data_IF_027113303266
#
_entry.id   IF_027113303266
#
_cell.length_a   1.000
_cell.length_b   1.000
_cell.length_c   1.000
_cell.angle_alpha   90.00
_cell.angle_beta   90.00
_cell.angle_gamma   90.00
#
_symmetry.space_group_name_H-M   'P 1'
#
loop_
_entity.id
_entity.type
_entity.pdbx_description
1 polymer ?
#
# COMPACT_ATOMS: atom_id res chain seq x y z
N UNK A 1 -11.56 -75.32 -2.78
CA UNK A 1 -12.16 -74.90 -3.98
C UNK A 1 -11.90 -73.05 -3.59
N UNK A 2 -10.51 -72.55 -3.82
CA UNK A 2 -9.80 -71.64 -3.78
C UNK A 2 -10.03 -71.09 -5.43
N UNK A 3 -10.16 -70.46 -6.16
CA UNK A 3 -10.48 -69.71 -6.94
C UNK A 3 -11.07 -69.17 -7.80
N UNK A 4 -12.50 -68.76 -7.26
CA UNK A 4 -14.11 -67.39 -7.53
C UNK A 4 -14.04 -67.13 -6.26
N UNK A 5 -13.50 -66.79 -5.77
CA UNK A 5 -13.52 -65.35 -4.48
C UNK A 5 -12.85 -64.05 -4.84
N UNK A 6 -11.82 -64.65 -5.37
CA UNK A 6 -10.69 -63.81 -5.59
C UNK A 6 -10.75 -61.96 -6.88
N UNK A 7 -11.77 -62.87 -8.00
CA UNK A 7 -12.21 -62.71 -8.64
C UNK A 7 -12.91 -61.52 -9.00
N UNK A 8 -14.04 -61.29 -8.30
CA UNK A 8 -15.24 -60.89 -8.15
C UNK A 8 -15.17 -60.00 -7.43
N UNK A 9 -14.21 -59.52 -6.31
CA UNK A 9 -13.34 -58.40 -5.75
C UNK A 9 -12.66 -57.08 -6.63
N UNK A 10 -11.92 -58.04 -7.76
CA UNK A 10 -11.25 -56.48 -8.66
C UNK A 10 -11.85 -56.29 -9.68
N UNK A 11 -13.26 -56.78 -10.30
CA UNK A 11 -14.44 -56.46 -11.03
C UNK A 11 -15.16 -55.33 -10.09
N UNK A 12 -15.45 -54.94 -8.62
CA UNK A 12 -15.95 -54.56 -8.26
C UNK A 12 -15.01 -53.06 -8.08
N UNK A 13 -14.36 -53.17 -8.04
CA UNK A 13 -13.10 -51.78 -8.10
C UNK A 13 -12.98 -51.22 -9.39
N UNK A 14 -13.22 -51.62 -10.42
CA UNK A 14 -13.21 -51.11 -12.00
C UNK A 14 -14.66 -50.01 -11.69
N UNK A 15 -15.45 -50.32 -11.35
CA UNK A 15 -16.82 -49.66 -11.20
C UNK A 15 -16.52 -48.26 -10.75
N UNK A 16 -15.52 -48.57 -9.46
CA UNK A 16 -15.48 -46.84 -8.46
C UNK A 16 -14.55 -45.78 -9.60
N UNK A 17 -14.10 -46.20 -10.54
CA UNK A 17 -13.46 -44.89 -10.95
C UNK A 17 -14.65 -45.16 -12.44
N UNK A 18 -15.79 -45.22 -12.52
CA UNK A 18 -16.24 -44.75 -13.50
C UNK A 18 -17.34 -43.70 -13.28
N UNK A 19 -17.30 -42.57 -11.86
CA UNK A 19 -18.47 -41.74 -11.28
C UNK A 19 -17.51 -40.18 -11.92
N UNK A 20 -17.71 -39.49 -12.87
CA UNK A 20 -17.42 -38.08 -13.17
C UNK A 20 -17.39 -37.64 -12.07
N UNK A 21 -16.51 -37.88 -11.22
CA UNK A 21 -16.06 -36.14 -10.46
C UNK A 21 -16.33 -35.25 -11.39
N UNK A 22 -17.16 -34.31 -11.04
CA UNK A 22 -17.56 -32.81 -10.74
C UNK A 22 -16.43 -31.95 -11.36
N UNK A 23 -16.78 -30.60 -11.12
CA UNK A 23 -17.08 -29.82 -12.54
C UNK A 23 -15.52 -29.95 -13.39
N UNK A 24 -15.57 -28.94 -14.10
CA UNK A 24 -14.49 -27.87 -14.58
C UNK A 24 -14.33 -27.64 -13.07
N UNK A 25 -14.00 -27.29 -11.96
CA UNK A 25 -13.63 -26.79 -11.45
C UNK A 25 -11.99 -25.93 -11.35
N UNK A 26 -12.25 -25.29 -12.69
CA UNK A 26 -10.98 -24.18 -13.08
C UNK A 26 -10.72 -23.43 -11.88
N UNK A 27 -9.74 -24.32 -11.09
CA UNK A 27 -8.77 -23.77 -9.99
C UNK A 27 -8.38 -22.33 -11.07
N UNK A 28 -8.77 -21.21 -10.85
CA UNK A 28 -8.20 -20.22 -11.53
C UNK A 28 -7.45 -19.92 -10.52
N UNK A 29 -5.61 -20.01 -11.19
CA UNK A 29 -4.82 -19.39 -10.47
C UNK A 29 -4.60 -18.35 -9.56
N UNK A 30 -4.22 -18.26 -8.65
CA UNK A 30 -4.20 -16.88 -8.09
C UNK A 30 -3.47 -15.88 -8.96
N UNK A 31 -2.92 -16.09 -9.78
CA UNK A 31 -2.41 -15.42 -10.78
C UNK A 31 -3.31 -14.67 -11.84
N UNK A 32 -4.48 -16.13 -11.58
CA UNK A 32 -5.19 -15.13 -12.71
C UNK A 32 -6.51 -14.34 -12.58
N UNK A 33 -6.52 -14.48 -10.83
CA UNK A 33 -7.22 -13.37 -10.27
C UNK A 33 -6.37 -11.88 -10.35
N UNK A 34 -5.28 -12.57 -10.29
CA UNK A 34 -4.80 -10.65 -10.47
C UNK A 34 -3.93 -10.15 -11.28
N UNK A 35 -4.15 -10.77 -12.74
CA UNK A 35 -4.49 -10.37 -13.97
C UNK A 35 -5.49 -8.99 -14.09
N UNK A 36 -6.26 -8.72 -13.35
CA UNK A 36 -7.47 -7.76 -13.45
C UNK A 36 -7.53 -7.07 -12.43
N UNK A 37 -6.53 -6.78 -11.00
CA UNK A 37 -6.53 -6.04 -10.34
C UNK A 37 -5.72 -5.34 -10.63
N UNK A 38 -6.34 -3.61 -10.22
CA UNK A 38 -5.12 -2.41 -10.02
C UNK A 38 -4.35 -1.84 -9.13
N UNK A 39 -3.20 -2.07 -9.02
CA UNK A 39 -2.52 -1.91 -7.75
C UNK A 39 -1.79 -0.39 -7.73
N UNK A 40 -1.84 -0.38 -6.63
CA UNK A 40 -0.88 1.20 -5.82
C UNK A 40 -0.44 0.86 -4.69
N UNK A 41 0.85 1.79 -5.55
CA UNK A 41 2.05 1.43 -4.14
C UNK A 41 1.95 2.76 -3.23
N UNK A 42 1.90 2.57 -2.08
CA UNK A 42 2.32 3.04 -1.20
C UNK A 42 3.45 3.49 0.15
N UNK A 43 4.08 4.36 0.02
CA UNK A 43 5.25 4.44 0.99
C UNK A 43 4.49 5.22 2.51
N UNK A 44 4.41 4.06 3.59
CA UNK A 44 4.13 4.79 4.94
C UNK A 44 5.50 5.28 5.44
N UNK A 45 5.25 6.93 5.84
CA UNK A 45 6.06 7.82 6.77
C UNK A 45 6.07 7.37 7.65
N UNK A 46 6.23 6.85 8.80
CA UNK A 46 6.06 6.79 9.75
C UNK A 46 6.85 7.83 10.81
N UNK A 47 6.22 9.28 11.35
CA UNK A 47 6.39 10.06 12.11
C UNK A 47 7.35 9.63 13.45
N UNK A 48 7.77 10.65 13.99
CA UNK A 48 8.64 10.42 15.53
C UNK A 48 7.79 10.56 16.59
N UNK A 49 6.47 11.55 15.89
CA UNK A 49 5.35 11.19 16.62
C UNK A 49 4.33 10.10 17.49
N UNK A 50 4.41 9.16 16.91
CA UNK A 50 4.19 7.92 16.99
C UNK A 50 4.72 7.08 18.41
N UNK A 51 4.37 6.81 19.23
CA UNK A 51 4.50 6.13 20.36
C UNK A 51 4.56 4.54 20.11
N UNK A 52 5.06 3.81 19.39
CA UNK A 52 4.68 2.57 19.14
C UNK A 52 5.58 1.72 19.12
N UNK A 53 5.48 0.27 19.18
CA UNK A 53 6.74 -0.63 18.45
C UNK A 53 6.78 -0.71 17.17
N UNK A 54 7.78 -1.25 16.48
CA UNK A 54 7.68 -1.33 15.48
C UNK A 54 6.61 -2.74 14.83
N UNK A 55 6.36 -3.64 15.17
CA UNK A 55 5.54 -4.53 15.45
C UNK A 55 3.82 -3.86 15.56
N UNK A 56 3.90 -3.04 16.71
CA UNK A 56 2.73 -2.32 16.25
C UNK A 56 2.05 -1.43 14.95
N UNK A 57 2.61 -0.74 14.96
CA UNK A 57 2.79 -0.23 13.87
C UNK A 57 2.13 -1.08 11.92
N UNK A 58 3.68 -2.25 12.73
CA UNK A 58 3.44 -2.94 11.65
C UNK A 58 2.13 -3.63 11.48
N UNK A 59 1.46 -3.86 12.29
CA UNK A 59 0.42 -4.96 12.41
C UNK A 59 -1.07 -3.48 12.28
N UNK A 60 -1.04 -2.21 12.60
CA UNK A 60 -1.55 -1.49 12.62
C UNK A 60 -1.93 -0.55 10.72
N UNK A 61 -0.68 -1.02 9.96
CA UNK A 61 -0.40 -0.88 8.61
C UNK A 61 -1.44 -2.11 7.79
N UNK A 62 -0.76 -3.10 8.48
CA UNK A 62 -1.51 -4.29 7.81
C UNK A 62 -3.09 -4.40 7.31
N UNK A 63 -3.38 -4.08 9.22
CA UNK A 63 -4.98 -4.16 9.47
C UNK A 63 -5.54 -2.96 8.17
N UNK A 64 -5.14 -1.94 7.90
CA UNK A 64 -5.41 -0.64 7.57
C UNK A 64 -5.15 -0.68 6.14
N UNK A 65 -4.47 -1.12 5.12
CA UNK A 65 -4.17 -1.65 4.27
C UNK A 65 -5.26 -2.61 3.62
N UNK A 66 -5.41 -3.68 4.66
CA UNK A 66 -7.13 -5.22 4.17
C UNK A 66 -7.85 -4.16 3.90
N UNK A 67 -8.25 -3.35 5.06
CA UNK A 67 -9.99 -2.85 5.11
C UNK A 67 -9.71 -1.61 4.07
N UNK A 68 -8.74 -1.06 3.76
CA UNK A 68 -9.13 0.09 2.37
C UNK A 68 -9.26 -0.75 1.55
N UNK A 69 -8.18 -1.97 1.14
CA UNK A 69 -8.49 -2.42 -0.20
C UNK A 69 -10.04 -2.89 -0.31
N UNK A 70 -10.47 -3.41 0.61
CA UNK A 70 -11.76 -3.83 0.58
C UNK A 70 -12.99 -2.56 0.63
N UNK A 71 -13.07 -1.46 0.86
CA UNK A 71 -13.25 -0.18 0.06
C UNK A 71 -12.84 0.24 -0.69
N UNK A 72 -12.10 0.28 -1.00
CA UNK A 72 -11.60 0.65 -2.64
C UNK A 72 -12.26 -0.29 -3.80
N UNK A 73 -12.32 -1.67 -3.32
CA UNK A 73 -13.24 -2.15 -4.02
C UNK A 73 -14.57 -2.44 -4.47
N UNK A 74 -14.96 -2.02 -3.47
CA UNK A 74 -16.76 -0.97 -3.22
C UNK A 74 -16.81 -0.02 -4.27
N UNK A 75 -16.13 1.13 -4.08
CA UNK A 75 -15.61 2.46 -4.44
C UNK A 75 -15.31 2.47 -5.93
N UNK A 76 -14.58 1.39 -6.41
CA UNK A 76 -13.66 1.69 -7.89
C UNK A 76 -14.75 0.56 -8.61
N UNK A 77 -15.33 -0.22 -7.69
CA UNK A 77 -15.98 -1.75 -8.49
C UNK A 77 -14.69 -2.69 -9.07
N UNK A 78 -13.58 -2.31 -8.78
CA UNK A 78 -12.56 -3.10 -9.08
C UNK A 78 -11.65 -3.32 -8.23
N UNK A 79 -11.04 -4.73 -7.99
CA UNK A 79 -10.29 -5.33 -7.00
C UNK A 79 -8.84 -4.60 -7.27
N UNK A 80 -8.69 -3.75 -5.81
CA UNK A 80 -7.52 -2.56 -6.08
C UNK A 80 -6.62 -3.03 -5.07
N UNK A 81 -5.58 -3.85 -5.03
CA UNK A 81 -4.20 -3.84 -4.07
C UNK A 81 -3.51 -2.77 -3.58
N UNK A 82 -3.23 -2.35 -2.24
CA UNK A 82 -2.18 -1.55 -1.99
C UNK A 82 -0.57 -2.15 -1.46
N UNK A 83 0.36 -2.18 -2.39
CA UNK A 83 1.62 -2.71 -2.21
C UNK A 83 2.14 -1.39 -1.50
N UNK A 84 2.57 -1.96 0.03
CA UNK A 84 2.85 -0.93 0.66
C UNK A 84 4.03 -0.81 1.68
N UNK A 85 5.09 -0.07 1.67
CA UNK A 85 6.27 -0.10 2.39
C UNK A 85 6.09 0.55 3.32
N UNK A 86 6.85 0.40 4.43
CA UNK A 86 7.16 1.17 6.08
C UNK A 86 8.15 1.88 5.60
N UNK A 87 8.38 3.10 6.39
CA UNK A 87 9.74 3.81 6.76
C UNK A 87 9.63 4.63 7.63
N UNK A 88 10.72 4.34 8.25
CA UNK A 88 10.22 5.31 9.55
C UNK A 88 11.40 6.85 9.17
N UNK A 89 10.94 8.18 9.70
CA UNK A 89 11.40 9.22 9.62
C UNK A 89 12.62 9.37 10.23
N UNK A 90 12.52 8.58 11.64
CA UNK A 90 13.54 8.73 12.40
C UNK A 90 15.10 8.23 11.81
N UNK A 91 15.80 8.82 11.83
CA UNK A 91 17.23 8.62 11.02
C UNK A 91 17.38 9.45 9.83
N UNK A 92 16.17 9.56 9.37
CA UNK A 92 16.58 10.27 8.38
C UNK A 92 16.76 11.76 8.49
N UNK A 93 17.99 12.35 8.08
CA UNK A 93 17.70 14.03 8.68
C UNK A 93 17.25 14.62 7.71
N UNK A 94 17.05 14.75 6.23
CA UNK A 94 16.25 15.53 5.45
C UNK A 94 14.79 15.40 6.28
N UNK A 95 14.02 14.19 5.95
CA UNK A 95 12.95 14.15 6.24
C UNK A 95 12.71 14.35 8.20
N UNK A 96 13.46 14.49 8.80
CA UNK A 96 13.22 15.05 10.49
C UNK A 96 13.12 16.39 10.37
N UNK A 97 13.95 16.94 9.46
CA UNK A 97 13.89 18.52 9.37
C UNK A 97 12.75 19.02 8.86
N UNK A 98 12.13 18.05 7.78
CA UNK A 98 10.80 18.61 7.34
C UNK A 98 9.80 18.49 8.34
N UNK A 99 9.80 17.37 9.12
CA UNK A 99 8.62 17.09 9.78
C UNK A 99 9.26 18.06 11.21
N UNK A 100 10.27 18.58 11.78
CA UNK A 100 10.56 19.66 13.27
C UNK A 100 9.59 20.61 12.31
N UNK A 101 9.54 20.99 11.29
CA UNK A 101 8.99 22.50 10.77
C UNK A 101 7.85 22.46 11.23
N UNK A 102 7.53 21.25 10.48
CA UNK A 102 5.55 20.93 10.50
C UNK A 102 4.82 20.34 11.41
N UNK A 103 5.56 20.02 12.28
CA UNK A 103 5.28 19.30 13.53
C UNK A 103 5.29 20.62 14.84
N UNK A 104 3.71 20.78 14.66
CA UNK A 104 3.33 21.83 15.75
C UNK A 104 2.57 21.59 17.12
N UNK A 105 3.48 20.51 18.15
CA UNK A 105 2.32 20.15 19.31
C UNK A 105 1.44 20.81 19.56
N UNK A 106 0.35 20.21 19.63
CA UNK A 106 -0.54 18.92 19.88
C UNK A 106 -0.33 18.54 18.05
N UNK A 107 -0.32 19.63 17.21
CA UNK A 107 -0.84 19.12 15.55
C UNK A 107 0.16 18.71 14.64
N UNK A 108 -0.06 18.64 13.56
CA UNK A 108 0.41 18.75 12.36
C UNK A 108 -0.05 19.67 11.80
N UNK A 109 1.18 20.50 11.28
CA UNK A 109 0.58 21.34 9.95
C UNK A 109 0.23 21.33 8.21
N UNK A 110 -0.61 20.81 8.33
CA UNK A 110 -1.29 19.60 7.25
C UNK A 110 -0.74 20.14 5.70
N UNK A 111 -1.20 21.15 5.72
CA UNK A 111 -0.80 21.71 4.00
C UNK A 111 0.01 22.13 3.93
N UNK A 112 1.38 22.40 4.62
CA UNK A 112 2.51 22.53 4.95
C UNK A 112 3.55 20.92 4.57
N UNK A 113 2.93 19.79 5.24
CA UNK A 113 3.23 19.35 5.32
C UNK A 113 3.38 17.93 3.83
N UNK A 114 1.79 18.36 3.31
CA UNK A 114 1.63 17.68 2.36
C UNK A 114 2.07 18.42 1.37
N UNK A 115 2.76 19.88 1.38
CA UNK A 115 3.36 20.40 0.18
C UNK A 115 5.28 20.48 0.14
N UNK A 116 5.24 19.85 1.42
CA UNK A 116 7.00 20.04 1.45
C UNK A 116 7.26 18.00 1.36
N UNK A 117 6.38 17.29 1.83
CA UNK A 117 6.74 15.80 1.44
C UNK A 117 6.23 15.89 -0.03
N UNK A 118 5.63 16.18 -0.49
CA UNK A 118 5.26 16.14 -2.00
C UNK A 118 6.42 16.37 -2.93
N UNK A 119 7.00 17.84 -2.33
CA UNK A 119 7.77 18.31 -3.15
C UNK A 119 9.43 17.21 -3.06
N UNK A 120 9.55 16.59 -1.76
CA UNK A 120 10.59 15.94 -1.47
C UNK A 120 10.84 14.65 -2.50
N UNK A 121 9.37 14.16 -2.77
CA UNK A 121 9.83 12.93 -3.39
C UNK A 121 9.45 13.51 -5.02
N UNK A 122 9.06 14.66 -5.57
CA UNK A 122 8.42 14.60 -6.88
C UNK A 122 9.53 14.92 -8.02
N UNK A 123 10.95 14.20 -7.76
CA UNK A 123 12.24 14.40 -8.25
C UNK A 123 13.17 13.30 -8.14
N UNK A 124 12.28 12.32 -7.38
CA UNK A 124 12.65 10.68 -6.73
C UNK A 124 12.20 9.50 -7.37
N UNK A 125 12.39 8.60 -7.10
CA UNK A 125 11.86 7.68 -7.88
C UNK A 125 10.63 7.15 -6.70
N UNK A 126 9.51 7.36 -6.86
CA UNK A 126 8.61 7.68 -5.69
C UNK A 126 7.25 6.74 -5.91
N UNK A 127 6.47 6.01 -5.18
CA UNK A 127 5.41 5.60 -5.38
C UNK A 127 4.18 5.92 -5.43
N UNK A 128 3.34 5.88 -5.94
CA UNK A 128 1.78 6.47 -6.07
C UNK A 128 1.45 7.36 -5.17
N UNK A 129 1.67 7.22 -3.88
CA UNK A 129 1.12 7.47 -2.47
C UNK A 129 2.21 7.64 -1.41
N UNK A 130 2.42 8.87 -1.59
CA UNK A 130 3.14 9.13 0.17
C UNK A 130 2.01 9.29 1.48
N UNK A 131 2.23 8.11 2.51
CA UNK A 131 1.32 8.65 3.27
C UNK A 131 1.86 8.58 4.74
N UNK A 132 1.96 9.84 5.08
CA UNK A 132 2.49 9.95 6.63
C UNK A 132 1.51 9.76 7.50
N UNK A 133 1.96 8.50 8.62
CA UNK A 133 1.57 8.25 9.72
C UNK A 133 1.89 9.17 11.01
N UNK A 134 0.99 9.53 11.70
CA UNK A 134 1.48 10.60 12.73
C UNK A 134 0.60 10.72 13.75
N UNK A 135 1.38 10.85 15.16
CA UNK A 135 0.97 10.42 16.55
C UNK A 135 0.20 11.62 17.03
N UNK A 136 0.42 12.87 16.25
CA UNK A 136 -0.18 14.08 16.34
C UNK A 136 -1.84 14.44 16.22
N UNK A 137 -2.47 15.68 16.72
CA UNK A 137 -3.66 15.48 15.56
C UNK A 137 -3.60 16.05 14.72
N UNK A 138 -4.93 15.55 13.40
CA UNK A 138 -5.04 16.10 12.80
C UNK A 138 -6.14 17.10 12.61
N UNK A 139 -5.77 18.61 12.65
CA UNK A 139 -6.64 19.78 12.85
C UNK A 139 -6.51 20.73 11.68
N UNK A 140 -7.20 20.74 10.78
CA UNK A 140 -7.17 21.94 10.12
C UNK A 140 -7.96 23.54 9.70
N UNK A 141 -7.90 23.97 11.62
CA UNK A 141 -8.49 25.17 12.16
C UNK A 141 -9.96 25.30 11.79
N UNK A 142 -10.54 24.49 10.51
CA UNK A 142 -12.01 24.21 10.22
C UNK A 142 -12.64 23.33 11.16
N UNK A 143 -13.49 22.91 9.47
CA UNK A 143 -14.11 21.42 9.62
C UNK A 143 -13.39 19.93 10.01
N UNK A 144 -12.20 20.45 10.00
CA UNK A 144 -11.19 19.06 10.52
C UNK A 144 -10.50 19.15 11.95
N UNK A 145 -11.53 18.12 13.04
CA UNK A 145 -10.81 18.27 14.37
C UNK A 145 -10.55 16.81 14.27
N UNK A 146 -9.06 16.62 14.91
CA UNK A 146 -8.92 15.41 15.36
C UNK A 146 -9.29 14.23 14.50
N UNK A 147 -9.19 14.23 12.74
CA UNK A 147 -9.44 13.80 12.00
C UNK A 147 -8.81 12.38 12.07
N UNK A 148 -8.97 11.71 11.17
CA UNK A 148 -8.50 10.26 10.94
C UNK A 148 -7.34 10.27 10.21
N UNK A 149 -7.56 11.06 9.04
CA UNK A 149 -6.70 11.68 7.71
C UNK A 149 -7.26 12.63 7.25
N UNK A 150 -5.89 13.70 6.46
CA UNK A 150 -6.59 14.66 5.69
C UNK A 150 -5.51 14.53 4.15
N UNK A 151 -6.48 15.01 2.88
CA UNK A 151 -5.61 15.55 2.00
C UNK A 151 -6.13 16.50 1.35
N UNK A 152 -5.76 16.57 0.17
CA UNK A 152 -6.72 18.02 -0.48
C UNK A 152 -6.08 17.75 -2.23
N UNK A 153 -5.08 16.49 -1.95
CA UNK A 153 -4.62 16.54 -3.81
C UNK A 153 -5.14 15.94 -4.52
N UNK A 154 -5.50 16.25 -5.82
CA UNK A 154 -6.43 15.66 -6.84
C UNK A 154 -5.94 14.83 -8.06
N UNK A 155 -4.66 14.56 -7.69
CA UNK A 155 -3.23 13.95 -8.97
C UNK A 155 -2.83 12.68 -8.94
N UNK A 156 -3.89 11.67 -8.07
CA UNK A 156 -3.43 10.39 -7.96
C UNK A 156 -3.23 9.74 -9.86
N UNK A 157 -1.98 9.03 -9.92
CA UNK A 157 -1.39 8.64 -11.23
C UNK A 157 -0.81 9.95 -12.08
N UNK A 158 -0.90 10.96 -11.30
CA UNK A 158 -0.09 11.85 -12.74
C UNK A 158 0.69 12.70 -11.72
N UNK A 159 0.42 12.44 -10.01
CA UNK A 159 1.84 12.91 -9.53
C UNK A 159 2.06 12.14 -8.28
N UNK A 160 2.97 11.70 -8.01
CA UNK A 160 2.89 11.37 -6.37
C UNK A 160 1.80 12.21 -5.60
N UNK A 161 0.94 11.45 -5.13
CA UNK A 161 0.33 12.50 -3.56
C UNK A 161 0.66 11.82 -2.85
N UNK A 162 0.36 12.89 -1.65
CA UNK A 162 0.73 12.72 -0.23
C UNK A 162 -0.53 12.97 0.88
N UNK A 163 -0.91 11.93 1.50
CA UNK A 163 -2.20 11.74 2.52
C UNK A 163 -1.45 11.41 3.54
N UNK A 164 -2.23 11.91 4.94
CA UNK A 164 -1.86 11.99 6.13
C UNK A 164 -2.58 10.99 7.40
N UNK A 165 -2.97 10.22 7.79
CA UNK A 165 -3.53 10.07 9.03
C UNK A 165 -2.71 9.52 10.21
N UNK A 166 -3.79 9.63 11.06
CA UNK A 166 -3.54 9.60 12.57
C UNK A 166 -3.30 8.26 12.81
N UNK A 167 -2.21 8.11 13.84
CA UNK A 167 -1.71 6.52 14.27
C UNK A 167 -2.76 6.13 14.97
N UNK A 168 -3.86 5.40 15.72
CA UNK A 168 -4.43 4.91 16.63
C UNK A 168 -4.79 3.61 16.51
N UNK A 169 -4.42 2.67 17.08
CA UNK A 169 -4.67 1.12 16.54
C UNK A 169 -6.24 0.89 17.15
N UNK A 170 -6.44 1.19 17.68
CA UNK A 170 -8.13 1.15 17.90
C UNK A 170 -9.15 1.61 16.98
N UNK A 171 -8.64 2.47 16.13
CA UNK A 171 -9.99 2.98 15.28
C UNK A 171 -9.27 3.05 13.67
N UNK A 172 -8.11 1.62 13.85
CA UNK A 172 -7.91 1.10 12.56
C UNK A 172 -8.90 1.34 11.34
N UNK A 173 -9.87 0.55 11.65
CA UNK A 173 -11.00 0.70 10.76
C UNK A 173 -11.72 1.74 10.01
N UNK A 174 -11.87 3.07 10.89
CA UNK A 174 -12.22 4.12 10.58
C UNK A 174 -11.24 5.30 9.72
N UNK A 175 -10.05 4.36 10.26
CA UNK A 175 -8.63 4.85 9.41
C UNK A 175 -8.68 4.61 8.06
N UNK A 176 -8.85 3.15 8.03
CA UNK A 176 -9.35 2.27 6.76
C UNK A 176 -10.00 2.95 5.54
N UNK A 177 -11.08 3.22 6.53
CA UNK A 177 -12.65 3.75 5.69
C UNK A 177 -11.85 5.46 5.04
N UNK A 178 -10.98 5.70 5.98
CA UNK A 178 -10.73 7.48 5.40
C UNK A 178 -9.79 7.19 4.44
N UNK A 179 -8.71 6.33 4.42
CA UNK A 179 -7.57 6.26 3.89
C UNK A 179 -8.29 6.01 2.60
N UNK A 180 -9.35 4.93 2.38
CA UNK A 180 -10.31 4.37 0.92
C UNK A 180 -10.58 5.80 -0.05
N UNK A 181 -11.37 6.54 1.52
CA UNK A 181 -11.94 7.49 0.83
C UNK A 181 -10.67 8.64 0.23
N UNK A 182 -9.94 9.08 0.72
CA UNK A 182 -8.86 10.10 0.38
C UNK A 182 -8.32 9.59 -0.80
N UNK A 183 -7.81 7.83 -1.14
CA UNK A 183 -7.46 8.07 -2.09
C UNK A 183 -8.65 8.35 -3.26
N UNK A 184 -9.33 7.92 -3.25
CA UNK A 184 -10.98 7.90 -4.17
C UNK A 184 -10.86 9.72 -4.18
N UNK A 185 -10.77 10.57 -3.35
CA UNK A 185 -11.25 12.13 -3.64
C UNK A 185 -9.81 12.55 -4.32
N UNK A 186 -8.67 11.86 -4.27
CA UNK A 186 -7.53 11.97 -4.86
C UNK A 186 -7.17 11.25 -6.53
N UNK A 187 -8.47 11.11 -7.16
CA UNK A 187 -8.82 10.84 -8.59
C UNK A 187 -9.05 11.93 -9.22
N UNK A 188 -8.44 12.35 -10.03
CA UNK A 188 -8.65 13.40 -11.24
C UNK A 188 -10.02 13.35 -11.58
N UNK A 189 -10.77 14.11 -11.33
CA UNK A 189 -12.52 14.50 -11.76
C UNK A 189 -12.43 14.60 -12.94
N UNK A 190 -11.76 15.27 -13.36
CA UNK A 190 -11.46 16.16 -15.26
C UNK A 190 -11.74 14.44 -16.23
N UNK A 191 -10.85 13.60 -15.35
CA UNK A 191 -10.42 12.21 -16.28
C UNK A 191 -11.31 10.95 -15.85
N UNK A 192 -11.96 10.93 -14.47
CA UNK A 192 -13.11 10.07 -14.45
C UNK A 192 -13.98 10.65 -13.13
N UNK A 193 -15.12 11.81 -14.33
CA UNK A 193 -15.95 12.38 -13.38
C UNK A 193 -16.53 11.48 -12.46
N UNK A 194 -17.36 11.88 -11.51
CA UNK A 194 -18.48 11.67 -10.79
C UNK A 194 -17.87 10.03 -10.01
N UNK A 195 -16.84 9.90 -9.74
CA UNK A 195 -15.92 8.80 -9.32
C UNK A 195 -17.11 8.39 -7.65
N UNK A 196 -17.34 8.81 -7.30
CA UNK A 196 -17.96 8.40 -6.51
C UNK A 196 -19.83 8.00 -6.15
N UNK A 197 -19.84 8.26 -7.84
CA UNK A 197 -21.84 8.16 -7.97
C UNK A 197 -22.08 6.67 -8.95
N UNK A 198 -20.65 6.09 -9.02
CA UNK A 198 -21.15 4.74 -9.49
C UNK A 198 -21.50 4.41 -10.31
N UNK A 199 -21.38 5.33 -11.58
CA UNK A 199 -21.80 5.19 -12.98
C UNK A 199 -21.81 3.59 -13.61
N UNK A 200 -22.78 3.28 -15.25
CA UNK A 200 -22.17 2.25 -15.69
C UNK A 200 -20.82 1.87 -16.54
N UNK A 201 -20.32 2.80 -15.93
CA UNK A 201 -18.75 2.82 -17.11
C UNK A 201 -17.65 2.87 -15.84
N UNK A 202 -18.41 3.15 -14.36
CA UNK A 202 -16.95 3.41 -13.80
C UNK A 202 -15.68 2.53 -13.26
N UNK A 203 -15.99 1.26 -13.58
CA UNK A 203 -15.38 0.11 -13.56
C UNK A 203 -14.34 0.20 -14.85
N UNK A 204 -14.58 0.40 -16.05
CA UNK A 204 -13.64 0.34 -16.78
C UNK A 204 -12.60 1.76 -16.85
N UNK A 205 -13.48 3.12 -16.81
CA UNK A 205 -12.92 4.75 -16.22
C UNK A 205 -11.51 4.63 -15.66
N UNK A 206 -12.24 3.64 -14.27
CA UNK A 206 -11.15 3.31 -13.24
C UNK A 206 -9.92 2.22 -13.51
N UNK A 207 -10.19 1.33 -13.93
CA UNK A 207 -9.14 0.48 -14.77
C UNK A 207 -8.18 0.99 -15.30
N UNK A 208 -8.63 2.01 -16.51
CA UNK A 208 -7.85 2.73 -17.56
C UNK A 208 -7.16 4.22 -17.09
N UNK A 209 -7.69 4.58 -15.91
CA UNK A 209 -7.43 5.48 -15.12
C UNK A 209 -5.86 4.91 -14.03
N UNK A 210 -5.95 3.84 -13.15
CA UNK A 210 -5.08 2.97 -11.98
C UNK A 210 -3.97 2.46 -13.44
N UNK A 211 -4.53 1.94 -14.87
CA UNK A 211 -3.30 1.83 -15.63
C UNK A 211 -2.29 2.80 -15.54
N UNK A 212 -2.06 3.87 -15.65
CA UNK A 212 -1.47 5.18 -15.49
C UNK A 212 -0.55 5.16 -14.25
N UNK A 213 -1.31 4.63 -13.45
CA UNK A 213 -0.29 4.70 -12.32
C UNK A 213 1.23 3.95 -12.24
N UNK A 214 2.48 4.32 -11.92
CA UNK A 214 3.34 4.16 -12.29
C UNK A 214 4.81 4.10 -11.00
N UNK A 215 4.06 4.01 -10.30
CA UNK A 215 4.61 4.34 -8.61
C UNK A 215 5.18 3.32 -8.32
N UNK A 216 6.52 3.44 -8.30
CA UNK A 216 7.57 2.44 -7.69
C UNK A 216 8.60 2.85 -6.14
N UNK A 217 9.06 2.26 -5.24
CA UNK A 217 9.68 1.73 -4.38
C UNK A 217 11.34 2.39 -4.97
N UNK A 218 12.06 3.31 -4.09
CA UNK A 218 13.37 3.34 -4.48
C UNK A 218 14.13 1.77 -3.95
N UNK A 219 15.39 1.57 -4.56
CA UNK A 219 15.97 0.59 -4.19
C UNK A 219 17.03 0.97 -3.42
N UNK A 220 17.01 0.07 -2.69
CA UNK A 220 17.50 0.52 -1.45
C UNK A 220 19.64 -0.17 -1.83
N UNK A 221 19.96 1.03 -1.51
CA UNK A 221 21.61 0.00 -2.87
C UNK A 221 22.51 -0.61 -1.53
N UNK A 222 22.61 -1.45 -2.00
CA UNK A 222 23.58 -2.56 -1.39
C UNK A 222 24.14 -1.92 -0.41
N UNK A 223 24.73 -2.85 0.42
CA UNK A 223 25.54 -2.23 1.78
C UNK A 223 27.25 -1.74 1.23
N UNK A 224 27.90 -0.69 1.18
CA UNK A 224 29.29 -0.59 0.55
C UNK A 224 29.85 -1.84 1.65
N UNK A 225 30.32 -2.51 0.78
CA UNK A 225 31.12 -3.41 1.15
C UNK A 225 32.69 -2.64 1.47
N UNK A 226 33.00 -3.66 2.71
CA UNK A 226 33.91 -3.32 3.41
C UNK A 226 35.02 -2.45 2.99
N UNK A 227 35.71 -1.26 3.46
CA UNK A 227 36.52 -0.74 2.85
C UNK A 227 37.73 -1.63 2.09
N UNK A 228 38.50 -1.39 0.83
CA UNK A 228 39.44 -2.04 0.13
C UNK A 228 40.84 -1.96 1.18
N UNK A 229 41.26 -2.72 1.47
CA UNK A 229 42.74 -2.05 2.43
C UNK A 229 43.68 -1.61 1.39
N UNK A 230 44.19 -0.22 2.17
CA UNK A 230 44.81 0.43 0.68
C UNK A 230 46.15 -0.61 0.99
N UNK A 231 46.80 -0.62 -0.36
CA UNK A 231 48.39 -1.23 -0.61
C UNK A 231 49.10 -0.53 -0.72
N UNK A 232 49.12 -0.01 0.92
CA UNK A 232 50.42 0.70 1.04
C UNK A 232 51.76 -0.03 1.14
N UNK A 233 52.76 0.26 -0.09
CA UNK A 233 53.72 -0.82 -0.04
C UNK A 233 54.72 -0.19 0.54
N UNK A 234 55.41 -1.02 1.65
CA UNK A 234 56.24 -0.37 2.57
C UNK A 234 57.52 -1.31 1.56
N UNK A 235 58.68 0.13 1.71
CA UNK A 235 59.87 -0.03 0.90
C UNK A 235 60.75 -0.49 2.23
N UNK A 236 61.28 -1.83 1.48
CA UNK A 236 62.25 -2.06 2.53
C UNK A 236 63.89 -1.57 2.37
N UNK A 237 64.39 -1.35 3.56
CA UNK A 237 65.39 -0.82 3.12
C UNK A 237 66.65 -1.33 2.96
N UNK A 238 68.00 -1.20 1.68
CA UNK A 238 68.80 -2.04 1.56
C UNK A 238 69.94 -1.81 3.21
#
# INVERSE_FOLDING_TARGET
MNTLRGTICLWLCLMCAGVECWPKVRLRSRQERDKGAAKLTILYLIDTTVDATEENVKTFIGSVNTEAEYFLEDSFQLKTILDSRTKYIKGDAPLETLMRENNRYPYVYLDGTIRDLTSHFKTKTHPDIICLVTGYQIYDGDQVRKGYGYSSQKTLCESVITLIIAYDSHKHNDISKMLARMITDSVNPKKVPHVHQKWSNLTNSMKNYLSKCKGSFEQEKPPEGPPQPSTEKQEVPE
#
